data_IF_566683744221
#
_entry.id   IF_566683744221
#
_cell.length_a   1.000
_cell.length_b   1.000
_cell.length_c   1.000
_cell.angle_alpha   90.00
_cell.angle_beta   90.00
_cell.angle_gamma   90.00
#
_symmetry.space_group_name_H-M   'P 1'
#
loop_
_entity.id
_entity.type
_entity.pdbx_description
1 polymer ?
#
# COMPACT_ATOMS: atom_id res chain seq x y z
N UNK A 1 -15.21 -26.79 51.09
CA UNK A 1 -14.59 -26.34 51.07
C UNK A 1 -14.23 -25.47 49.86
N UNK A 2 -14.44 -25.60 49.13
CA UNK A 2 -14.67 -25.18 48.03
C UNK A 2 -13.92 -24.46 47.29
N UNK A 3 -13.10 -24.06 47.54
CA UNK A 3 -12.91 -23.62 46.10
C UNK A 3 -12.93 -22.78 45.31
N UNK A 4 -12.97 -22.87 44.57
CA UNK A 4 -12.99 -22.11 43.65
C UNK A 4 -12.32 -21.97 43.06
N UNK A 5 -11.68 -21.42 42.96
CA UNK A 5 -11.71 -21.03 41.96
C UNK A 5 -11.82 -20.33 40.77
N UNK A 6 -11.49 -20.16 40.45
CA UNK A 6 -11.65 -19.10 39.77
C UNK A 6 -10.89 -18.99 38.46
N UNK A 7 -11.28 -19.40 37.89
CA UNK A 7 -10.49 -19.50 36.83
C UNK A 7 -10.26 -18.41 36.27
N UNK A 8 -9.85 -17.86 35.92
CA UNK A 8 -9.71 -17.50 35.68
C UNK A 8 -9.37 -16.63 34.40
N UNK A 9 -9.77 -16.24 33.43
CA UNK A 9 -9.58 -16.55 32.55
C UNK A 9 -9.46 -15.40 31.93
N UNK A 10 -8.34 -15.27 32.11
CA UNK A 10 -7.81 -14.34 31.66
C UNK A 10 -7.78 -14.24 29.93
N UNK A 11 -8.44 -13.65 29.70
CA UNK A 11 -7.91 -13.49 28.49
C UNK A 11 -7.51 -13.04 27.76
N UNK A 12 -6.30 -13.48 27.47
CA UNK A 12 -5.45 -12.40 27.31
C UNK A 12 -5.74 -11.81 26.05
N UNK A 13 -5.94 -10.95 25.81
CA UNK A 13 -6.07 -10.71 24.08
C UNK A 13 -5.25 -10.13 23.87
N UNK A 14 -4.64 -10.22 23.45
CA UNK A 14 -3.46 -10.21 22.49
C UNK A 14 -3.70 -8.90 21.70
N UNK A 15 -3.03 -7.51 21.91
CA UNK A 15 -3.79 -7.07 21.25
C UNK A 15 -3.22 -7.16 19.65
N UNK A 16 -3.95 -6.49 19.06
CA UNK A 16 -3.60 -6.69 17.86
C UNK A 16 -1.99 -5.56 17.58
N UNK A 17 -1.62 -5.97 18.79
CA UNK A 17 -0.56 -4.30 18.44
C UNK A 17 0.12 -4.99 17.56
N UNK A 18 0.36 -5.52 16.70
CA UNK A 18 1.02 -5.63 15.90
C UNK A 18 0.56 -5.45 14.59
N UNK A 19 -0.64 -4.98 14.99
CA UNK A 19 -1.15 -4.08 13.62
C UNK A 19 0.15 -2.68 13.48
N UNK A 20 0.53 -3.06 12.51
CA UNK A 20 1.19 -1.68 12.67
C UNK A 20 0.23 -1.19 11.31
N UNK A 21 0.12 0.22 11.70
CA UNK A 21 -0.32 0.78 10.62
C UNK A 21 0.69 1.63 9.98
N UNK A 22 0.67 1.85 8.50
CA UNK A 22 1.80 2.67 8.27
C UNK A 22 1.11 3.98 7.76
N UNK A 23 1.71 5.07 7.92
CA UNK A 23 1.10 6.61 7.44
C UNK A 23 1.11 6.73 6.48
N UNK A 24 0.42 6.45 5.17
CA UNK A 24 0.45 6.99 4.32
C UNK A 24 0.09 8.53 3.87
N UNK A 25 1.25 9.27 2.90
CA UNK A 25 0.48 10.62 2.28
C UNK A 25 -0.45 10.63 2.01
N UNK A 26 -1.15 11.80 2.10
CA UNK A 26 -2.60 12.06 1.59
C UNK A 26 -2.78 12.11 0.15
N UNK A 27 -1.77 12.23 -0.53
CA UNK A 27 -2.24 12.24 -2.42
C UNK A 27 -1.97 10.87 -2.57
N UNK A 28 -1.74 9.66 -1.52
CA UNK A 28 -1.36 8.79 -2.24
C UNK A 28 -2.35 8.11 -3.09
N UNK A 29 -2.06 7.06 -4.32
CA UNK A 29 -3.22 6.39 -5.30
C UNK A 29 -3.04 4.99 -4.98
N UNK A 30 -4.41 4.35 -5.14
CA UNK A 30 -4.40 2.78 -5.16
C UNK A 30 -4.45 2.56 -6.78
N UNK A 31 -3.38 1.29 -6.69
CA UNK A 31 -3.17 0.62 -8.18
C UNK A 31 -2.55 -0.86 -7.77
N UNK A 32 -2.81 -1.36 -9.22
CA UNK A 32 -1.94 -2.64 -9.10
C UNK A 32 -0.68 -2.38 -10.15
N UNK A 33 0.00 -2.74 -9.40
CA UNK A 33 1.46 -2.65 -9.93
C UNK A 33 1.95 -3.98 -10.65
N UNK A 34 2.21 -4.28 -12.23
CA UNK A 34 3.21 -5.37 -12.35
C UNK A 34 4.31 -4.85 -12.60
N UNK A 35 5.55 -5.39 -12.06
CA UNK A 35 7.00 -4.55 -12.33
C UNK A 35 7.25 -5.22 -13.55
N UNK A 36 8.32 -4.41 -13.70
CA UNK A 36 8.91 -4.65 -15.25
C UNK A 36 10.44 -4.02 -15.23
N UNK A 37 11.32 -4.12 -15.68
CA UNK A 37 12.47 -3.80 -15.82
C UNK A 37 12.50 -2.09 -15.61
N UNK A 38 13.19 -2.27 -14.74
CA UNK A 38 13.49 -0.82 -14.32
C UNK A 38 13.89 0.13 -15.48
N UNK A 39 13.42 1.53 -15.77
CA UNK A 39 12.27 2.07 -14.76
C UNK A 39 10.97 1.85 -15.07
N UNK A 40 10.81 0.78 -15.93
CA UNK A 40 9.28 0.39 -16.62
C UNK A 40 8.56 -0.41 -15.22
N UNK A 41 7.40 -0.02 -15.19
CA UNK A 41 6.18 -0.55 -13.96
C UNK A 41 4.97 -0.66 -14.86
N UNK A 42 4.35 -1.18 -14.39
CA UNK A 42 2.44 -1.39 -14.93
C UNK A 42 1.83 -1.09 -13.98
N UNK A 43 1.13 -0.16 -13.87
CA UNK A 43 -0.40 0.55 -13.08
C UNK A 43 -1.73 0.22 -13.18
N UNK A 44 -2.10 -0.04 -12.88
CA UNK A 44 -3.37 -0.40 -13.76
C UNK A 44 -3.41 -0.58 -15.20
N UNK A 45 -2.37 -1.37 -15.25
CA UNK A 45 -2.32 -2.12 -17.11
C UNK A 45 -2.22 -0.87 -17.88
N UNK A 46 -1.24 0.07 -17.08
CA UNK A 46 -0.87 1.07 -17.94
C UNK A 46 0.62 0.93 -18.21
N UNK A 47 1.69 1.32 -19.07
CA UNK A 47 2.94 1.55 -18.81
C UNK A 47 2.96 2.99 -18.05
N UNK A 48 4.60 2.67 -17.06
CA UNK A 48 4.34 4.45 -15.83
C UNK A 48 5.78 3.92 -15.85
N UNK A 49 6.48 4.96 -15.66
CA UNK A 49 7.82 5.08 -15.53
C UNK A 49 8.33 5.02 -13.78
N UNK A 50 9.37 4.17 -13.06
CA UNK A 50 9.50 4.72 -11.98
C UNK A 50 10.48 5.88 -11.90
N UNK A 51 10.27 7.15 -10.87
CA UNK A 51 11.12 8.07 -10.88
C UNK A 51 12.92 7.29 -10.45
N UNK A 52 13.90 7.92 -10.92
CA UNK A 52 15.23 7.63 -10.62
C UNK A 52 15.21 7.15 -8.86
N UNK A 53 14.64 8.01 -8.33
CA UNK A 53 14.91 7.88 -6.70
C UNK A 53 13.65 7.05 -6.21
N UNK A 54 12.85 6.61 -6.80
CA UNK A 54 11.85 5.39 -6.46
C UNK A 54 12.17 4.61 -5.53
N UNK A 55 11.28 4.40 -4.47
CA UNK A 55 11.80 3.61 -3.63
C UNK A 55 10.18 2.21 -3.54
N UNK A 56 10.49 0.98 -3.52
CA UNK A 56 9.55 0.26 -3.10
C UNK A 56 9.56 -0.50 -1.64
N UNK A 57 8.51 0.19 -1.33
CA UNK A 57 8.31 -0.69 0.28
C UNK A 57 7.67 -1.92 0.87
N UNK A 58 8.01 -2.89 1.34
CA UNK A 58 7.56 -3.96 1.08
C UNK A 58 6.31 -4.19 2.22
N UNK A 59 5.39 -5.79 2.60
CA UNK A 59 4.53 -5.23 3.69
C UNK A 59 4.95 -5.24 5.31
N UNK A 60 6.76 -5.29 4.90
CA UNK A 60 7.05 -5.52 6.57
C UNK A 60 7.79 -3.73 6.21
N UNK A 61 7.13 -3.00 5.43
CA UNK A 61 7.81 -1.61 5.43
C UNK A 61 9.69 -1.65 4.88
N UNK A 62 10.10 -2.29 4.74
CA UNK A 62 11.05 -2.46 4.11
C UNK A 62 11.08 -2.02 2.57
N UNK A 63 12.83 -1.78 2.57
CA UNK A 63 12.65 -1.62 0.87
C UNK A 63 13.62 -2.35 -0.23
N UNK A 64 12.21 -2.90 -0.88
CA UNK A 64 12.62 -3.77 -2.07
C UNK A 64 13.64 -2.89 -3.23
N UNK A 65 14.68 -3.47 -3.63
CA UNK A 65 14.95 -3.03 -5.22
C UNK A 65 13.91 -3.52 -5.98
N UNK A 66 13.79 -2.80 -7.31
CA UNK A 66 12.61 -2.88 -8.09
C UNK A 66 12.82 -4.10 -8.66
N UNK A 67 14.20 -4.80 -8.65
CA UNK A 67 14.45 -5.87 -9.88
C UNK A 67 14.22 -7.35 -8.97
N UNK A 68 13.77 -6.73 -7.68
CA UNK A 68 13.60 -8.07 -6.77
C UNK A 68 12.08 -8.26 -6.38
N UNK A 69 11.33 -7.41 -7.08
CA UNK A 69 9.89 -7.45 -7.03
C UNK A 69 9.28 -8.38 -8.12
N UNK A 70 8.47 -9.80 -7.89
CA UNK A 70 8.09 -10.02 -8.49
C UNK A 70 6.44 -10.74 -9.00
N UNK A 71 5.73 -10.73 -9.73
CA UNK A 71 4.90 -11.24 -9.72
C UNK A 71 3.22 -9.95 -10.82
N UNK A 72 2.34 -10.01 -10.24
CA UNK A 72 1.70 -9.50 -11.25
C UNK A 72 0.27 -8.81 -10.70
N UNK A 73 -0.30 -7.82 -11.07
CA UNK A 73 -1.65 -7.02 -10.18
C UNK A 73 -1.23 -7.15 -8.51
N UNK A 74 -0.26 -6.75 -8.31
CA UNK A 74 0.41 -6.28 -7.16
C UNK A 74 -0.53 -5.53 -6.21
N UNK A 75 -1.37 -4.97 -5.34
CA UNK A 75 -2.11 -4.17 -4.93
C UNK A 75 -1.19 -3.12 -3.40
N UNK A 76 -1.25 -1.59 -4.38
CA UNK A 76 -0.20 -1.05 -3.74
C UNK A 76 -0.87 0.34 -3.68
N UNK A 77 0.11 0.93 -2.75
CA UNK A 77 -0.42 2.65 -2.72
C UNK A 77 0.87 3.03 -3.53
N UNK A 78 0.15 4.22 -4.33
CA UNK A 78 1.83 5.04 -4.71
C UNK A 78 1.70 6.63 -4.79
N UNK A 79 2.87 6.71 -4.72
CA UNK A 79 2.86 8.58 -5.20
C UNK A 79 3.45 8.84 -7.10
N UNK A 80 3.35 10.12 -7.21
CA UNK A 80 3.65 10.94 -8.76
C UNK A 80 4.43 11.81 -8.40
N UNK A 81 5.20 12.00 -9.00
CA UNK A 81 5.79 13.41 -8.46
C UNK A 81 5.60 14.47 -9.95
N UNK A 82 6.75 15.26 -9.29
CA UNK A 82 5.91 16.23 -10.30
C UNK A 82 6.47 16.02 -11.79
N UNK A 83 7.40 15.21 -11.66
CA UNK A 83 7.52 15.12 -13.33
C UNK A 83 6.42 13.86 -14.34
N UNK A 84 5.24 13.29 -13.21
CA UNK A 84 4.44 12.39 -13.43
C UNK A 84 4.89 10.89 -13.57
N UNK A 85 6.08 10.76 -12.97
CA UNK A 85 6.48 9.25 -12.34
C UNK A 85 6.71 8.67 -11.33
N UNK A 86 6.32 7.31 -11.07
CA UNK A 86 6.37 7.09 -9.93
C UNK A 86 6.91 7.43 -8.78
N UNK A 87 7.09 7.81 -7.84
CA UNK A 87 8.39 7.64 -7.00
C UNK A 87 8.25 7.03 -5.28
N UNK A 88 6.98 6.80 -4.89
CA UNK A 88 7.36 5.61 -3.97
C UNK A 88 5.79 4.24 -4.32
N UNK A 89 6.12 3.73 -3.69
CA UNK A 89 5.38 2.37 -3.82
C UNK A 89 5.18 1.70 -2.76
N UNK A 90 3.82 1.40 -2.22
CA UNK A 90 4.11 0.88 -1.29
C UNK A 90 3.03 -0.44 -0.99
N UNK A 91 3.86 -1.96 -1.52
CA UNK A 91 3.09 -3.17 -1.28
C UNK A 91 2.22 -3.85 -0.27
N UNK A 92 0.91 -3.25 -0.30
CA UNK A 92 -0.20 -3.53 0.50
C UNK A 92 0.00 -4.95 1.44
N UNK A 93 -0.43 -4.97 2.92
CA UNK A 93 -1.04 -5.97 3.57
C UNK A 93 -2.59 -6.10 3.16
N UNK A 94 -3.01 -7.12 3.90
CA UNK A 94 -4.67 -6.96 3.10
C UNK A 94 -5.04 -6.24 3.88
N UNK A 95 -4.89 -5.92 5.25
CA UNK A 95 -5.63 -4.83 5.79
C UNK A 95 -5.65 -3.58 5.28
N UNK A 96 -4.49 -3.40 4.50
CA UNK A 96 -4.32 -2.05 4.26
C UNK A 96 -5.41 -1.95 2.52
N UNK A 97 -5.24 -3.08 1.88
CA UNK A 97 -5.46 -3.18 0.97
C UNK A 97 -7.48 -2.96 0.82
N UNK A 98 -7.50 -3.32 2.08
CA UNK A 98 -9.67 -2.87 2.74
C UNK A 98 -9.64 -1.79 2.47
N UNK A 99 -8.51 -0.94 3.08
CA UNK A 99 -9.48 1.01 3.03
C UNK A 99 -9.45 1.07 1.56
N UNK A 100 -10.41 2.07 1.58
CA UNK A 100 -10.43 2.70 0.26
C UNK A 100 -9.73 3.99 0.21
N UNK A 101 -9.07 3.27 -0.63
CA UNK A 101 -8.09 4.94 -1.00
C UNK A 101 -8.55 5.08 -2.92
N UNK A 102 -8.08 6.11 -3.50
CA UNK A 102 -8.75 6.63 -5.04
C UNK A 102 -7.84 5.64 -5.88
N UNK A 103 -8.57 5.05 -7.25
CA UNK A 103 -7.49 4.89 -7.95
C UNK A 103 -6.74 5.98 -8.79
N UNK A 104 -6.20 5.94 -9.47
CA UNK A 104 -5.82 7.53 -10.11
C UNK A 104 -6.64 7.32 -11.68
N UNK A 105 -7.81 6.67 -11.65
CA UNK A 105 -8.59 7.56 -12.31
C UNK A 105 -10.00 8.02 -11.72
N UNK A 106 -10.36 7.08 -10.48
CA UNK A 106 -11.08 8.22 -10.09
C UNK A 106 -10.58 9.27 -8.72
N UNK A 107 -9.59 9.45 -9.01
CA UNK A 107 -8.98 10.84 -8.33
C UNK A 107 -9.12 11.89 -9.29
N UNK A 108 -8.61 11.24 -11.35
CA UNK A 108 -9.34 12.46 -11.97
C UNK A 108 -10.26 12.91 -12.06
N UNK A 109 -11.39 11.20 -11.67
CA UNK A 109 -12.60 11.80 -11.84
C UNK A 109 -13.34 12.65 -10.89
N UNK A 110 -12.62 13.06 -9.23
CA UNK A 110 -13.01 13.67 -8.88
C UNK A 110 -12.81 14.88 -8.57
N UNK A 111 -11.56 15.18 -9.34
CA UNK A 111 -10.91 16.59 -9.75
C UNK A 111 -11.51 16.96 -10.41
N UNK A 112 -12.35 16.27 -11.54
CA UNK A 112 -12.88 17.22 -12.92
C UNK A 112 -13.94 17.53 -12.23
N UNK A 113 -14.42 16.73 -11.50
CA UNK A 113 -16.24 16.78 -11.22
C UNK A 113 -16.22 18.05 -10.14
N UNK A 114 -15.32 18.45 -9.33
CA UNK A 114 -15.10 19.19 -8.19
C UNK A 114 -14.93 20.34 -9.13
N UNK A 115 -13.92 20.47 -10.25
CA UNK A 115 -13.49 21.65 -10.96
C UNK A 115 -15.03 22.50 -11.30
N UNK A 116 -14.78 23.81 -11.29
CA UNK A 116 -16.06 24.55 -11.21
C UNK A 116 -15.81 25.76 -11.64
#
# INVERSE_FOLDING_TARGET
MITLLGALLTASLAPPALAFERPFPPDVLRGKMTPGYFPDVGIDGKARKLSPSARIFNQENTIDMPSSVRGKDIVVNYTVDAMGEIDRIWILTGDEAARKIPTAAEAAAAAKSGSR
#
